data_IF_218340938655
#
_entry.id   IF_218340938655
#
_cell.length_a   1.000
_cell.length_b   1.000
_cell.length_c   1.000
_cell.angle_alpha   90.00
_cell.angle_beta   90.00
_cell.angle_gamma   90.00
#
_symmetry.space_group_name_H-M   'P 1'
#
loop_
_entity.id
_entity.type
_entity.pdbx_description
1 polymer ?
#
# COMPACT_ATOMS: atom_id res chain seq x y z
N UNK A 1 -31.26 -26.29 -33.33
CA UNK A 1 -31.48 -24.61 -32.90
C UNK A 1 -30.21 -24.18 -32.05
N UNK A 2 -28.70 -24.26 -32.65
CA UNK A 2 -27.69 -24.58 -32.67
C UNK A 2 -27.05 -23.38 -31.73
N UNK A 3 -26.55 -23.91 -30.77
CA UNK A 3 -25.43 -23.33 -29.54
C UNK A 3 -24.15 -22.89 -30.58
N UNK A 4 -24.33 -21.59 -30.95
CA UNK A 4 -22.98 -21.17 -31.45
C UNK A 4 -21.80 -20.95 -30.27
N UNK A 5 -21.20 -21.13 -29.87
CA UNK A 5 -20.09 -20.68 -29.07
C UNK A 5 -18.87 -19.48 -29.92
N UNK A 6 -19.04 -18.52 -29.02
CA UNK A 6 -17.29 -17.81 -29.01
C UNK A 6 -17.03 -16.75 -28.61
N UNK A 7 -17.24 -15.78 -27.00
CA UNK A 7 -16.29 -15.13 -27.24
C UNK A 7 -15.21 -15.37 -25.73
N UNK A 8 -13.80 -15.90 -26.89
CA UNK A 8 -12.90 -15.61 -25.64
C UNK A 8 -12.28 -14.78 -25.51
N UNK A 9 -12.28 -14.29 -24.06
CA UNK A 9 -11.27 -13.29 -23.29
C UNK A 9 -10.56 -13.83 -22.88
N UNK A 10 -9.02 -13.93 -23.38
CA UNK A 10 -7.43 -14.23 -23.32
C UNK A 10 -7.22 -13.09 -22.67
N UNK A 11 -6.54 -12.68 -21.11
CA UNK A 11 -5.30 -13.31 -21.01
C UNK A 11 -4.90 -12.85 -19.78
N UNK A 12 -4.64 -13.29 -18.49
CA UNK A 12 -3.81 -13.53 -17.27
C UNK A 12 -3.93 -12.12 -16.61
N UNK A 13 -4.11 -11.87 -15.79
CA UNK A 13 -3.93 -10.42 -14.73
C UNK A 13 -4.01 -11.23 -13.34
N UNK A 14 -2.88 -11.50 -12.85
CA UNK A 14 -2.06 -11.33 -11.90
C UNK A 14 -2.86 -11.76 -10.09
N UNK A 15 -2.60 -12.40 -9.72
CA UNK A 15 -3.10 -12.83 -8.28
C UNK A 15 -3.85 -11.75 -7.77
N UNK A 16 -5.23 -11.60 -7.48
CA UNK A 16 -5.98 -10.41 -6.50
C UNK A 16 -5.37 -9.47 -5.47
N UNK A 17 -3.94 -8.75 -5.44
CA UNK A 17 -4.45 -7.47 -4.44
C UNK A 17 -5.50 -7.26 -5.51
N UNK A 18 -6.59 -6.99 -5.03
CA UNK A 18 -7.49 -6.17 -5.67
C UNK A 18 -7.50 -4.73 -5.55
N UNK A 19 -7.23 -4.08 -6.62
CA UNK A 19 -7.33 -2.93 -7.19
C UNK A 19 -7.46 -1.86 -6.30
N UNK A 20 -6.49 -1.17 -5.46
CA UNK A 20 -6.73 -0.54 -4.28
C UNK A 20 -6.73 1.00 -5.11
N UNK A 21 -7.44 1.37 -6.01
CA UNK A 21 -7.16 2.72 -6.34
C UNK A 21 -9.01 3.25 -6.02
N UNK A 22 -9.69 2.24 -5.70
CA UNK A 22 -10.86 2.70 -5.29
C UNK A 22 -10.43 3.25 -3.75
N UNK A 23 -9.43 2.99 -3.15
CA UNK A 23 -9.17 3.60 -1.75
C UNK A 23 -8.31 5.45 -2.03
N UNK A 24 -8.84 5.74 -3.67
CA UNK A 24 -8.01 7.12 -3.37
C UNK A 24 -8.96 8.05 -3.42
N UNK A 25 -10.21 7.69 -3.70
CA UNK A 25 -11.18 8.90 -3.42
C UNK A 25 -11.24 8.92 -1.40
N UNK A 26 -11.46 8.00 -0.72
CA UNK A 26 -10.87 8.38 0.37
C UNK A 26 -9.46 8.90 1.37
N UNK A 27 -8.72 8.45 0.57
CA UNK A 27 -7.18 9.18 1.17
C UNK A 27 -7.48 10.43 0.90
N UNK A 28 -7.90 10.81 -0.47
CA UNK A 28 -7.81 12.21 -0.90
C UNK A 28 -8.54 13.13 0.00
N UNK A 29 -9.52 12.83 1.06
CA UNK A 29 -10.42 13.80 1.56
C UNK A 29 -9.36 13.75 3.33
N UNK A 30 -8.35 12.59 3.64
CA UNK A 30 -7.47 12.87 4.85
C UNK A 30 -6.93 14.07 4.78
N UNK A 31 -6.64 14.43 6.04
CA UNK A 31 -6.19 15.31 6.36
C UNK A 31 -5.09 15.17 6.87
N UNK A 32 -3.79 14.92 6.18
CA UNK A 32 -2.24 14.29 6.58
C UNK A 32 -1.54 15.43 7.06
N UNK A 33 -2.24 16.45 8.53
CA UNK A 33 -1.12 17.13 8.58
C UNK A 33 -2.04 17.35 10.58
N UNK A 34 -2.76 16.99 10.58
CA UNK A 34 -3.97 17.04 12.06
C UNK A 34 -4.01 15.97 12.76
N UNK A 35 -3.24 14.28 12.30
CA UNK A 35 -3.09 13.13 13.11
C UNK A 35 -2.36 12.20 12.84
N UNK A 36 -0.82 12.93 12.65
CA UNK A 36 -0.17 11.42 13.27
C UNK A 36 1.18 12.23 14.03
N UNK A 37 0.78 11.87 15.04
CA UNK A 37 1.70 12.27 16.41
C UNK A 37 2.11 11.36 17.02
N UNK A 38 2.22 9.82 15.83
CA UNK A 38 2.96 8.76 16.93
C UNK A 38 4.28 8.51 16.56
N UNK A 39 5.41 8.59 17.22
CA UNK A 39 6.92 8.55 17.20
C UNK A 39 6.95 8.19 15.86
N UNK A 40 8.06 9.32 15.15
CA UNK A 40 8.62 8.63 13.76
C UNK A 40 7.71 9.24 12.43
N UNK A 41 7.60 10.46 12.38
CA UNK A 41 7.30 10.38 10.85
C UNK A 41 8.55 9.82 9.93
N UNK A 42 7.49 8.90 9.80
CA UNK A 42 8.86 7.97 8.16
C UNK A 42 8.58 8.67 7.52
N UNK A 43 9.78 9.55 7.02
CA UNK A 43 9.70 10.16 5.83
C UNK A 43 9.38 8.95 4.46
N UNK A 44 9.10 9.36 3.35
CA UNK A 44 8.80 8.00 2.30
C UNK A 44 9.84 8.72 0.96
N UNK A 45 10.72 8.32 0.51
CA UNK A 45 11.44 8.66 -0.46
C UNK A 45 10.30 7.52 -1.44
N UNK A 46 9.85 8.15 -2.88
CA UNK A 46 9.47 7.70 -4.15
C UNK A 46 10.91 7.50 -5.09
N UNK A 47 10.36 6.57 -6.22
CA UNK A 47 11.14 5.96 -7.28
C UNK A 47 11.74 6.89 -8.62
N UNK A 48 11.14 7.79 -7.93
CA UNK A 48 11.57 9.32 -8.74
C UNK A 48 12.27 10.25 -7.68
N UNK A 49 12.58 9.91 -6.56
CA UNK A 49 13.57 10.98 -5.74
C UNK A 49 12.82 11.77 -5.02
N UNK A 50 11.80 11.71 -4.36
CA UNK A 50 11.02 12.87 -4.03
C UNK A 50 10.73 12.15 -2.64
N UNK A 51 10.44 13.16 -1.51
CA UNK A 51 10.41 13.08 0.03
C UNK A 51 9.05 13.69 0.11
N UNK A 52 8.33 13.05 0.62
CA UNK A 52 7.18 13.08 1.20
C UNK A 52 7.19 13.14 3.00
N UNK A 53 7.01 13.68 4.12
CA UNK A 53 7.07 13.64 5.39
C UNK A 53 6.73 12.81 6.13
N UNK A 54 5.55 11.64 5.50
CA UNK A 54 4.71 10.87 5.76
C UNK A 54 4.20 9.89 5.07
N UNK A 55 3.47 8.73 5.42
CA UNK A 55 2.66 7.89 4.33
C UNK A 55 1.66 8.40 3.71
N UNK A 56 0.88 9.21 4.82
CA UNK A 56 -0.57 9.98 4.08
C UNK A 56 0.14 11.21 2.85
N UNK A 57 0.92 11.70 2.66
CA UNK A 57 1.20 12.27 1.71
C UNK A 57 1.34 11.78 0.42
N UNK A 58 2.57 10.48 0.99
CA UNK A 58 2.82 9.81 0.18
C UNK A 58 1.83 9.11 -0.38
N UNK A 59 0.59 8.63 0.29
CA UNK A 59 -0.09 7.82 -0.58
C UNK A 59 -1.59 8.51 -1.31
N UNK A 60 -1.63 10.04 -0.73
CA UNK A 60 -2.38 10.61 -1.75
C UNK A 60 -1.44 10.93 -3.37
N UNK A 61 0.19 11.56 -3.34
CA UNK A 61 0.66 11.02 -4.09
C UNK A 61 0.69 9.75 -5.48
N UNK A 62 0.44 8.67 -4.45
CA UNK A 62 0.53 7.97 -5.07
C UNK A 62 -1.35 7.37 -5.87
N UNK A 63 -2.27 8.02 -5.44
CA UNK A 63 -3.48 8.11 -6.05
C UNK A 63 -3.19 9.05 -7.13
N UNK A 64 -2.46 10.34 -7.29
CA UNK A 64 -2.80 10.97 -8.18
C UNK A 64 -1.50 10.58 -9.35
N UNK A 65 -0.68 9.27 -9.02
CA UNK A 65 0.17 8.85 -9.90
C UNK A 65 0.32 7.38 -9.84
N UNK A 66 -0.05 6.24 -10.18
CA UNK A 66 0.19 5.02 -9.63
C UNK A 66 1.59 4.89 -10.47
N UNK A 67 2.10 5.34 -10.93
CA UNK A 67 3.65 5.19 -11.26
C UNK A 67 4.77 5.08 -10.11
N UNK A 68 4.28 5.93 -8.76
CA UNK A 68 5.31 5.73 -7.92
C UNK A 68 5.02 5.17 -6.86
N UNK A 69 6.57 4.56 -6.68
CA UNK A 69 6.48 3.40 -5.48
C UNK A 69 7.54 4.07 -4.84
N UNK A 70 7.21 3.33 -3.61
CA UNK A 70 8.79 3.53 -2.32
C UNK A 70 9.81 3.16 -3.10
N UNK A 71 10.72 3.81 -3.15
CA UNK A 71 12.44 3.11 -2.96
C UNK A 71 12.47 3.20 -2.33
N UNK A 72 12.92 3.95 -0.42
CA UNK A 72 13.19 4.32 0.45
C UNK A 72 12.62 4.71 1.36
N UNK A 73 12.53 4.19 2.95
CA UNK A 73 12.27 4.78 3.76
C UNK A 73 13.54 5.91 4.38
N UNK A 74 12.58 7.12 4.69
CA UNK A 74 13.89 8.38 4.72
C UNK A 74 14.29 9.26 4.26
N UNK A 75 14.93 9.79 3.95
CA UNK A 75 15.89 10.65 3.36
C UNK A 75 16.08 10.00 1.63
N UNK A 76 15.53 10.45 1.09
CA UNK A 76 16.40 10.46 -0.67
C UNK A 76 17.65 10.38 -1.19
N UNK A 77 18.69 9.59 -2.05
CA UNK A 77 19.79 9.84 -2.23
C UNK A 77 19.63 11.38 -2.62
N UNK A 78 20.82 11.89 -1.62
CA UNK A 78 21.41 13.15 -1.78
C UNK A 78 20.96 14.53 -1.20
N UNK A 79 19.66 13.76 -0.41
CA UNK A 79 19.88 15.17 0.95
C UNK A 79 19.94 14.12 2.05
N UNK A 80 21.24 14.19 2.44
CA UNK A 80 21.87 13.93 3.93
C UNK A 80 21.99 15.40 4.07
N UNK A 81 21.27 16.63 5.50
CA UNK A 81 22.65 17.24 5.72
C UNK A 81 24.08 16.93 5.81
N UNK A 82 25.32 17.11 5.36
CA UNK A 82 26.71 16.72 5.70
C UNK A 82 26.42 17.04 6.77
N UNK A 83 26.17 16.25 7.32
CA UNK A 83 26.58 15.83 9.28
C UNK A 83 28.39 15.87 8.79
N UNK A 84 28.53 17.23 9.15
CA UNK A 84 30.01 17.47 9.05
C UNK A 84 30.73 17.45 10.14
N UNK A 85 31.23 15.81 9.95
CA UNK A 85 32.16 15.31 10.60
C UNK A 85 33.36 15.71 10.11
N UNK A 86 33.85 17.04 10.78
CA UNK A 86 35.12 17.13 10.50
C UNK A 86 35.87 16.30 10.22
N UNK A 87 36.29 16.51 9.12
CA UNK A 87 37.68 15.52 8.17
C UNK A 87 38.78 15.33 9.71
N UNK A 88 39.08 14.14 9.51
CA UNK A 88 40.18 13.83 9.45
C UNK A 88 40.59 12.77 8.78
N UNK A 89 41.33 12.81 7.86
CA UNK A 89 41.59 11.54 6.24
C UNK A 89 42.52 10.68 6.95
N UNK A 90 42.57 9.68 5.74
CA UNK A 90 42.19 8.45 5.60
C UNK A 90 43.48 6.93 5.61
N UNK A 91 42.81 6.47 6.00
CA UNK A 91 43.55 4.69 6.06
C UNK A 91 42.92 3.56 5.39
N UNK A 92 43.45 3.36 4.29
CA UNK A 92 42.66 2.06 3.45
C UNK A 92 43.40 0.67 3.96
N UNK A 93 42.44 -0.08 4.40
CA UNK A 93 42.87 -1.04 4.72
C UNK A 93 41.91 -2.43 4.25
N UNK A 94 41.56 -2.54 3.48
CA UNK A 94 40.90 -4.26 3.00
C UNK A 94 39.94 -4.42 4.05
N UNK A 95 38.99 -5.54 2.66
CA UNK A 95 37.49 -5.76 3.30
C UNK A 95 37.55 -6.99 3.76
N UNK A 96 37.09 -7.32 4.99
CA UNK A 96 37.16 -8.96 5.77
C UNK A 96 35.63 -8.63 5.67
N UNK A 97 34.96 -9.88 5.37
CA UNK A 97 33.71 -10.04 5.13
C UNK A 97 33.50 -11.28 6.96
N UNK A 98 33.32 -10.05 7.88
CA UNK A 98 32.31 -10.53 8.77
C UNK A 98 31.11 -10.11 8.70
N UNK A 99 30.30 -10.95 8.36
CA UNK A 99 28.82 -10.85 8.21
C UNK A 99 27.75 -10.37 9.28
N UNK A 100 27.54 -8.87 9.23
CA UNK A 100 26.60 -8.23 10.09
C UNK A 100 25.33 -9.38 10.15
N UNK A 101 24.26 -9.82 11.13
CA UNK A 101 23.29 -10.72 10.70
C UNK A 101 22.10 -9.64 10.26
N UNK A 102 22.29 -9.33 9.11
CA UNK A 102 20.82 -9.25 8.42
C UNK A 102 20.05 -9.96 8.90
N UNK A 103 19.35 -9.68 10.23
CA UNK A 103 17.80 -9.76 9.92
C UNK A 103 16.79 -9.72 9.01
N UNK A 104 16.65 -10.58 8.05
CA UNK A 104 15.99 -10.70 6.78
C UNK A 104 14.97 -9.66 7.25
N UNK A 105 14.06 -8.85 6.83
CA UNK A 105 12.53 -8.66 6.98
C UNK A 105 12.52 -9.14 6.50
N UNK A 106 11.37 -10.64 7.48
CA UNK A 106 10.64 -10.96 7.20
C UNK A 106 9.48 -10.48 5.90
N UNK A 107 9.25 -11.12 4.87
CA UNK A 107 8.25 -10.61 3.86
C UNK A 107 7.09 -10.28 4.50
N UNK A 108 6.65 -9.22 5.38
CA UNK A 108 5.30 -8.69 5.98
C UNK A 108 4.52 -8.74 5.02
N UNK A 109 3.52 -9.39 4.70
CA UNK A 109 2.35 -9.40 3.65
C UNK A 109 2.53 -8.12 3.08
N UNK A 110 2.77 -7.59 1.72
CA UNK A 110 3.14 -6.78 1.37
C UNK A 110 1.20 -5.83 1.38
N UNK A 111 0.87 -5.59 2.84
CA UNK A 111 -0.49 -4.37 2.11
C UNK A 111 0.24 -3.28 1.98
N UNK A 112 -0.57 -3.53 0.23
CA UNK A 112 -0.38 -1.74 -0.31
C UNK A 112 -0.43 -0.98 0.62
N UNK A 113 0.68 0.54 0.84
CA UNK A 113 0.99 1.12 1.28
C UNK A 113 -0.60 2.26 1.45
N UNK A 114 -1.50 2.08 0.53
CA UNK A 114 -2.67 2.50 0.48
C UNK A 114 -4.22 1.58 1.32
N UNK A 115 -4.06 0.62 1.54
CA UNK A 115 -4.49 -0.35 2.08
C UNK A 115 -4.17 -0.02 3.98
N UNK A 116 -2.58 -0.01 4.02
CA UNK A 116 -1.95 0.42 5.71
C UNK A 116 -2.42 1.78 6.12
N UNK A 117 -2.64 2.55 5.09
CA UNK A 117 -2.82 4.23 5.61
C UNK A 117 -4.52 3.92 5.87
N UNK A 118 -5.20 3.59 4.41
CA UNK A 118 -6.56 3.59 5.05
C UNK A 118 -7.40 2.90 6.35
N UNK A 119 -6.56 1.85 6.69
CA UNK A 119 -7.16 0.78 7.66
C UNK A 119 -6.62 1.50 9.09
N UNK A 120 -5.03 2.31 8.99
CA UNK A 120 -4.88 3.20 10.24
C UNK A 120 -6.13 4.17 10.44
N UNK A 121 -6.51 4.55 9.24
CA UNK A 121 -7.38 5.57 9.35
C UNK A 121 -9.34 5.19 9.73
N UNK A 122 -9.01 3.31 9.75
CA UNK A 122 -10.66 2.79 9.31
C UNK A 122 -11.69 3.53 10.38
N UNK A 123 -11.60 3.75 11.82
CA UNK A 123 -12.30 4.52 12.12
C UNK A 123 -12.97 5.92 11.82
N UNK A 124 -12.60 6.77 11.11
CA UNK A 124 -12.82 8.12 10.49
C UNK A 124 -13.04 8.02 8.95
N UNK A 125 -12.99 6.81 8.47
CA UNK A 125 -13.62 6.66 7.24
C UNK A 125 -14.80 6.21 7.21
N UNK A 126 -15.44 6.76 6.55
CA UNK A 126 -17.46 6.29 6.46
C UNK A 126 -17.53 6.19 4.48
N UNK A 127 -17.90 4.63 4.77
CA UNK A 127 -18.23 4.30 2.98
C UNK A 127 -18.95 4.95 2.76
N UNK A 128 -19.48 5.40 1.51
CA UNK A 128 -20.56 5.77 1.02
C UNK A 128 -21.75 4.65 1.16
N UNK A 129 -23.11 4.68 0.92
CA UNK A 129 -24.51 3.97 1.07
C UNK A 129 -24.40 3.29 -0.51
N UNK A 130 -23.49 3.57 -1.35
CA UNK A 130 -23.99 3.17 -2.75
C UNK A 130 -23.46 1.81 -2.85
N UNK A 131 -24.69 0.47 -3.38
CA UNK A 131 -24.67 -0.16 -3.92
C UNK A 131 -24.04 -1.34 -5.04
N UNK A 132 -22.90 -1.92 -4.33
CA UNK A 132 -22.31 -2.14 -5.44
C UNK A 132 -21.32 -3.62 -5.23
N UNK A 133 -22.48 -4.31 -4.40
CA UNK A 133 -21.79 -5.65 -3.78
C UNK A 133 -20.54 -6.58 -4.48
N UNK A 134 -19.69 -6.93 -3.17
CA UNK A 134 -18.84 -7.75 -3.65
C UNK A 134 -18.54 -8.98 -2.76
N UNK A 135 -18.14 -10.00 -3.32
CA UNK A 135 -18.02 -11.63 -2.76
C UNK A 135 -16.83 -11.83 -2.48
N UNK A 136 -16.41 -12.10 -0.34
CA UNK A 136 -15.41 -12.42 -0.32
C UNK A 136 -14.84 -13.99 -0.24
N UNK A 137 -14.06 -14.31 -0.18
CA UNK A 137 -13.38 -16.12 0.20
C UNK A 137 -13.69 -16.30 1.30
N UNK A 138 -14.53 -15.92 2.37
CA UNK A 138 -15.41 -16.14 3.47
C UNK A 138 -16.72 -16.80 3.20
N UNK A 139 -17.37 -16.44 1.96
CA UNK A 139 -18.79 -16.57 1.48
C UNK A 139 -19.82 -15.69 1.59
N UNK A 140 -19.06 -14.27 2.14
CA UNK A 140 -19.84 -13.21 2.76
C UNK A 140 -20.06 -12.15 1.93
N UNK A 141 -20.70 -11.22 1.61
CA UNK A 141 -21.39 -10.28 0.72
C UNK A 141 -20.96 -9.31 1.30
N UNK A 142 -20.25 -7.96 0.94
CA UNK A 142 -20.26 -6.79 1.54
C UNK A 142 -20.83 -5.76 0.49
N UNK A 143 -21.75 -4.66 0.98
CA UNK A 143 -22.46 -3.95 -0.20
C UNK A 143 -21.57 -3.05 -0.67
N UNK A 144 -20.14 -2.84 -0.90
CA UNK A 144 -19.27 -2.40 -1.94
C UNK A 144 -17.55 -2.62 -1.34
N UNK A 145 -17.29 -1.89 -2.30
CA UNK A 145 -15.97 -2.45 -2.45
C UNK A 145 -15.07 -1.36 -0.67
N UNK A 146 -15.72 -0.22 -0.22
CA UNK A 146 -15.17 0.01 1.14
C UNK A 146 -15.43 -0.46 2.66
N UNK A 147 -16.55 -0.69 2.41
CA UNK A 147 -16.84 -2.18 3.46
C UNK A 147 -16.07 -3.45 3.50
N UNK A 148 -15.93 -3.72 2.36
CA UNK A 148 -14.97 -4.97 2.09
C UNK A 148 -13.58 -4.50 2.18
N UNK A 149 -13.22 -3.27 2.17
CA UNK A 149 -11.96 -3.24 2.66
C UNK A 149 -12.03 -2.73 4.00
N UNK A 150 -12.92 -2.40 4.63
CA UNK A 150 -13.03 -2.00 6.29
C UNK A 150 -12.80 -3.41 6.78
N UNK A 151 -13.08 -4.36 6.15
CA UNK A 151 -12.75 -6.21 6.88
C UNK A 151 -11.75 -6.43 6.47
N UNK A 152 -10.95 -5.68 5.88
CA UNK A 152 -9.82 -6.82 5.07
C UNK A 152 -8.50 -6.13 6.54
N UNK A 153 -8.63 -4.80 7.11
CA UNK A 153 -8.41 -4.39 7.68
C UNK A 153 -8.09 -5.33 9.38
N UNK A 154 -9.26 -5.92 9.51
CA UNK A 154 -10.32 -7.05 10.67
C UNK A 154 -9.37 -8.48 10.24
N UNK A 155 -8.87 -8.76 9.17
CA UNK A 155 -8.95 -10.26 8.52
C UNK A 155 -7.96 -9.73 7.05
N UNK A 156 -6.81 -9.65 6.99
CA UNK A 156 -5.99 -9.90 6.21
C UNK A 156 -6.02 -10.95 4.83
N UNK A 157 -6.68 -12.14 5.47
CA UNK A 157 -6.79 -13.10 4.47
C UNK A 157 -7.73 -13.18 3.57
N UNK A 158 -8.87 -12.56 3.41
CA UNK A 158 -9.77 -12.12 2.84
C UNK A 158 -9.54 -11.54 1.07
N UNK A 159 -10.15 -12.62 0.45
CA UNK A 159 -10.01 -12.10 -1.16
C UNK A 159 -11.14 -11.80 -2.05
N UNK A 160 -11.16 -11.13 -3.11
CA UNK A 160 -12.50 -11.26 -3.71
C UNK A 160 -12.15 -12.93 -4.79
N UNK A 161 -13.74 -13.00 -4.52
CA UNK A 161 -13.96 -14.57 -5.41
C UNK A 161 -15.29 -14.10 -5.97
N UNK A 162 -15.59 -14.42 -6.98
CA UNK A 162 -16.85 -14.37 -7.71
C UNK A 162 -18.21 -14.64 -6.61
N UNK A 163 -18.88 -13.74 -7.01
CA UNK A 163 -20.57 -13.48 -6.96
C UNK A 163 -21.35 -14.63 -5.95
N UNK A 164 -21.51 -15.41 -7.33
CA UNK A 164 -21.69 -16.71 -6.94
C UNK A 164 -21.74 -17.85 -5.63
N UNK A 165 -20.51 -18.00 -5.11
CA UNK A 165 -19.97 -18.42 -4.09
C UNK A 165 -20.38 -17.55 -2.85
N UNK A 166 -21.26 -16.49 -2.83
CA UNK A 166 -21.74 -16.08 -1.49
C UNK A 166 -22.89 -16.46 -1.12
N UNK A 167 -23.47 -16.66 0.32
CA UNK A 167 -24.61 -16.73 0.75
C UNK A 167 -25.45 -15.67 1.20
N UNK A 168 -26.67 -15.45 0.05
CA UNK A 168 -27.76 -14.32 0.42
C UNK A 168 -28.40 -14.39 1.81
#
# INVERSE_FOLDING_TARGET
MDFKSTVIFAILASGALGNTSHLCDDIAHLDCQTYVQGDTDEEVCDNRNVLYNNFCEYSKAKCADDSISVASLGQCYGNRPVEIYTTKEPSITTPSPTAPSVTTPTPAPTLDPLLSIFCQNKDTISCAADIDPVCASNGRLYINKCDFTLALCDDTSLTLQDTHNCHH
#
